data_IF_737614298724
#
_entry.id   IF_737614298724
#
_cell.length_a   1.000
_cell.length_b   1.000
_cell.length_c   1.000
_cell.angle_alpha   90.00
_cell.angle_beta   90.00
_cell.angle_gamma   90.00
#
_symmetry.space_group_name_H-M   'P 1'
#
loop_
_entity.id
_entity.type
_entity.pdbx_description
1 polymer ?
#
# COMPACT_ATOMS: atom_id res chain seq x y z
N UNK A 1 0.17 -13.25 4.20
CA UNK A 1 0.37 -12.21 5.46
C UNK A 1 -0.25 -11.03 4.37
N UNK A 2 -0.68 -9.82 5.19
CA UNK A 2 -1.32 -8.58 5.03
C UNK A 2 -0.05 -7.67 4.34
N UNK A 3 -0.62 -7.21 3.44
CA UNK A 3 0.25 -6.03 2.80
C UNK A 3 0.42 -4.62 3.82
N UNK A 4 1.59 -4.33 4.11
CA UNK A 4 1.57 -3.28 5.72
C UNK A 4 2.03 -1.76 5.14
N UNK A 5 1.25 -0.62 5.41
CA UNK A 5 1.98 0.86 4.45
C UNK A 5 2.15 1.54 6.05
N UNK A 6 3.00 1.65 6.22
CA UNK A 6 3.19 3.02 7.17
C UNK A 6 3.44 3.83 7.13
N UNK A 7 2.82 4.54 8.18
CA UNK A 7 2.37 5.97 7.68
C UNK A 7 3.33 7.06 9.30
N UNK A 8 3.96 8.05 8.14
CA UNK A 8 4.75 8.63 8.89
C UNK A 8 4.50 9.95 8.08
N UNK A 9 5.25 10.79 8.90
CA UNK A 9 5.14 12.49 8.96
C UNK A 9 5.72 13.45 10.12
N UNK A 10 5.93 14.61 10.26
CA UNK A 10 6.33 15.46 11.11
C UNK A 10 5.45 15.24 12.20
N UNK A 11 6.02 16.00 13.70
CA UNK A 11 4.60 16.30 14.44
C UNK A 11 3.54 17.36 13.66
N UNK A 12 2.64 17.12 14.13
CA UNK A 12 1.63 18.30 13.64
C UNK A 12 0.96 18.52 12.88
N UNK A 13 1.34 17.86 11.42
CA UNK A 13 0.59 17.60 10.42
C UNK A 13 -0.54 17.16 9.84
N UNK A 14 -1.13 16.11 11.28
CA UNK A 14 -2.66 15.63 11.33
C UNK A 14 -2.48 14.10 10.68
N UNK A 15 -1.10 13.61 11.22
CA UNK A 15 -0.71 12.33 10.83
C UNK A 15 -1.59 11.44 11.95
N UNK A 16 -1.96 11.86 13.25
CA UNK A 16 -2.64 11.07 14.35
C UNK A 16 -4.25 11.03 14.30
N UNK A 17 -5.22 12.28 13.53
CA UNK A 17 -6.01 12.81 12.95
C UNK A 17 -6.54 11.56 11.87
N UNK A 18 -5.23 11.32 11.33
CA UNK A 18 -6.00 10.75 9.93
C UNK A 18 -5.96 9.20 9.94
N UNK A 19 -5.24 8.88 11.18
CA UNK A 19 -5.01 7.09 11.46
C UNK A 19 -6.45 7.12 12.26
N UNK A 20 -7.00 7.85 13.68
CA UNK A 20 -7.72 7.94 14.18
C UNK A 20 -9.04 7.64 13.37
N UNK A 21 -9.34 8.65 12.35
CA UNK A 21 -10.19 8.55 10.83
C UNK A 21 -10.52 6.77 10.51
N UNK A 22 -9.11 6.57 9.90
CA UNK A 22 -8.83 5.29 9.48
C UNK A 22 -9.21 3.93 9.76
N UNK A 23 -8.97 4.13 11.56
CA UNK A 23 -9.30 3.03 12.12
C UNK A 23 -10.68 3.06 13.08
N UNK A 24 -11.44 4.20 13.36
CA UNK A 24 -13.04 4.15 13.39
C UNK A 24 -13.46 3.83 12.13
N UNK A 25 -13.18 4.26 10.97
CA UNK A 25 -13.93 3.34 9.49
C UNK A 25 -13.63 1.98 9.73
N UNK A 26 -12.42 1.33 10.31
CA UNK A 26 -12.31 0.00 10.34
C UNK A 26 -12.77 -0.53 11.41
N UNK A 27 -12.82 0.36 12.32
CA UNK A 27 -14.03 -0.38 13.53
C UNK A 27 -15.46 -0.37 13.54
N UNK A 28 -16.31 0.37 12.60
CA UNK A 28 -17.35 0.67 12.29
C UNK A 28 -17.61 -0.87 10.74
N UNK A 29 -16.52 -1.05 10.27
CA UNK A 29 -16.40 -2.19 9.35
C UNK A 29 -16.53 -3.38 9.80
N UNK A 30 -15.42 -3.61 11.01
CA UNK A 30 -15.29 -4.66 11.96
C UNK A 30 -16.39 -5.13 12.32
N UNK A 31 -17.26 -4.38 12.90
CA UNK A 31 -18.57 -4.87 13.89
C UNK A 31 -19.35 -5.80 13.05
N UNK A 32 -19.08 -5.90 11.93
CA UNK A 32 -19.71 -6.73 11.01
C UNK A 32 -19.04 -8.17 11.06
N UNK A 33 -17.64 -8.03 10.76
CA UNK A 33 -16.67 -9.18 10.72
C UNK A 33 -16.41 -9.74 12.10
N UNK A 34 -16.48 -11.01 12.89
CA UNK A 34 -15.67 -11.94 14.04
C UNK A 34 -14.72 -12.07 13.57
N UNK A 35 -13.80 -12.07 14.61
CA UNK A 35 -12.11 -12.32 14.67
C UNK A 35 -10.99 -11.18 14.02
N UNK A 36 -11.49 -9.74 14.03
CA UNK A 36 -10.55 -8.38 14.32
C UNK A 36 -9.77 -8.39 15.63
N UNK A 37 -8.69 -8.81 15.36
CA UNK A 37 -7.93 -8.64 16.47
C UNK A 37 -7.11 -7.36 16.45
N UNK A 38 -7.81 -6.56 17.48
CA UNK A 38 -7.00 -4.62 17.61
C UNK A 38 -5.60 -4.76 18.06
N UNK A 39 -4.90 -4.64 17.22
CA UNK A 39 -3.15 -4.16 17.61
C UNK A 39 -3.09 -3.02 18.04
N UNK A 40 -2.59 -2.78 18.63
CA UNK A 40 -1.95 -0.61 19.23
C UNK A 40 -1.38 -0.69 17.84
N UNK A 41 -1.93 0.88 17.35
CA UNK A 41 -1.22 1.34 16.32
C UNK A 41 -0.91 0.74 14.96
N UNK A 42 -2.10 -0.31 14.92
CA UNK A 42 -2.29 -0.83 13.52
C UNK A 42 -3.78 -0.66 13.53
N UNK A 43 -4.13 -0.52 11.85
CA UNK A 43 -5.59 -0.30 11.83
C UNK A 43 -5.67 -0.90 10.02
N UNK A 44 -6.77 -2.15 10.16
CA UNK A 44 -7.21 -2.80 9.01
C UNK A 44 -8.36 -2.41 8.24
N UNK A 45 -8.13 -2.16 7.47
CA UNK A 45 -8.78 -1.32 6.80
C UNK A 45 -9.34 -2.11 5.31
N UNK A 46 -10.83 -2.41 5.10
CA UNK A 46 -10.79 -2.82 3.85
C UNK A 46 -10.76 -2.34 2.80
N UNK A 47 -10.74 -2.50 1.23
CA UNK A 47 -10.08 -2.10 0.01
C UNK A 47 -11.46 -1.73 -0.48
N UNK A 48 -12.22 -0.46 -0.67
CA UNK A 48 -13.52 -0.39 -1.10
C UNK A 48 -13.59 -0.92 -2.68
N UNK A 49 -14.33 -1.82 -2.77
CA UNK A 49 -14.17 -2.56 -4.32
C UNK A 49 -16.17 -2.78 -4.86
N UNK A 50 -16.34 -1.34 -5.81
CA UNK A 50 -17.91 -1.97 -6.35
C UNK A 50 -17.99 -3.00 -6.94
N UNK A 51 -16.92 -3.62 -7.45
CA UNK A 51 -17.11 -4.73 -8.53
C UNK A 51 -17.84 -5.84 -7.54
N UNK A 52 -17.23 -5.99 -6.03
CA UNK A 52 -17.41 -7.42 -5.25
C UNK A 52 -18.93 -7.67 -5.24
N UNK A 53 -19.93 -6.09 -4.73
CA UNK A 53 -20.89 -6.06 -4.47
C UNK A 53 -21.67 -6.62 -5.67
N UNK A 54 -21.58 -6.03 -7.20
CA UNK A 54 -22.09 -6.79 -8.20
C UNK A 54 -21.60 -7.90 -8.28
N UNK A 55 -20.87 -8.83 -7.91
CA UNK A 55 -20.84 -10.20 -8.42
C UNK A 55 -21.32 -10.94 -7.26
N UNK A 56 -21.46 -10.64 -6.05
CA UNK A 56 -22.16 -10.72 -5.03
C UNK A 56 -23.71 -11.11 -5.30
N UNK A 57 -24.42 -9.72 -5.76
CA UNK A 57 -25.55 -9.71 -6.15
C UNK A 57 -26.01 -10.58 -7.64
N UNK A 58 -25.24 -10.74 -8.07
CA UNK A 58 -25.68 -11.93 -9.59
C UNK A 58 -25.31 -13.24 -8.61
N UNK A 59 -24.08 -13.61 -7.95
CA UNK A 59 -24.29 -15.19 -7.35
C UNK A 59 -25.44 -15.05 -6.13
N UNK A 60 -25.70 -14.47 -5.82
CA UNK A 60 -26.92 -14.20 -4.40
C UNK A 60 -25.98 -14.85 -3.53
N UNK A 61 -24.76 -14.44 -3.02
CA UNK A 61 -23.91 -14.63 -2.46
C UNK A 61 -24.68 -13.81 -0.21
N UNK A 62 -24.81 -14.91 0.34
CA UNK A 62 -25.18 -14.69 1.70
C UNK A 62 -24.26 -13.56 2.71
N UNK A 63 -22.82 -13.53 1.94
CA UNK A 63 -22.01 -12.49 2.21
C UNK A 63 -21.15 -11.98 1.63
N UNK A 64 -20.56 -11.01 1.74
CA UNK A 64 -19.77 -10.09 0.84
C UNK A 64 -18.22 -10.04 2.18
N UNK A 65 -17.24 -10.05 1.38
CA UNK A 65 -15.56 -10.20 2.05
C UNK A 65 -14.92 -9.29 1.34
N UNK A 66 -14.75 -8.47 1.53
CA UNK A 66 -13.64 -7.00 0.75
C UNK A 66 -12.18 -7.68 1.33
N UNK A 67 -11.31 -7.26 0.55
CA UNK A 67 -10.01 -7.71 0.87
C UNK A 67 -9.23 -6.71 1.62
N UNK A 68 -8.53 -6.40 2.72
CA UNK A 68 -7.84 -5.77 3.26
C UNK A 68 -6.01 -5.44 3.44
N UNK A 69 -6.17 -4.20 4.04
CA UNK A 69 -4.97 -3.61 3.70
C UNK A 69 -4.59 -3.33 5.09
N UNK A 70 -3.49 -3.01 5.67
CA UNK A 70 -2.78 -3.08 6.86
C UNK A 70 -2.26 -1.45 6.95
N UNK A 71 -2.55 -0.33 7.87
CA UNK A 71 -1.86 0.88 8.27
C UNK A 71 -1.15 0.85 9.01
N UNK A 72 0.06 1.23 9.72
CA UNK A 72 0.81 1.32 10.64
C UNK A 72 1.44 2.67 11.00
N UNK A 73 0.74 3.49 12.21
CA UNK A 73 0.64 4.50 13.04
C UNK A 73 2.44 4.38 13.35
N UNK A 74 3.43 4.90 12.76
CA UNK A 74 4.89 5.09 12.82
C UNK A 74 5.15 6.27 13.79
N UNK A 75 5.42 6.42 15.20
CA UNK A 75 5.43 7.46 15.85
C UNK A 75 6.42 8.43 15.40
N UNK A 76 6.36 9.69 15.36
CA UNK A 76 6.86 10.71 13.92
C UNK A 76 8.80 10.93 14.19
N UNK A 77 8.85 11.39 13.26
CA UNK A 77 10.20 11.25 13.22
C UNK A 77 10.71 12.85 13.81
N UNK A 78 11.57 12.87 14.74
CA UNK A 78 12.40 14.16 15.32
C UNK A 78 14.03 13.65 14.20
N UNK A 79 14.30 15.25 13.86
CA UNK A 79 15.84 14.93 13.48
C UNK A 79 16.80 14.55 14.34
N UNK A 80 17.67 13.88 13.71
CA UNK A 80 18.77 13.37 13.92
C UNK A 80 18.22 12.12 14.75
N UNK A 81 17.24 11.45 14.19
CA UNK A 81 16.71 10.19 14.38
C UNK A 81 18.16 8.91 13.85
N UNK A 82 18.62 8.92 13.39
CA UNK A 82 19.62 7.96 12.71
C UNK A 82 21.00 7.96 13.33
N UNK A 83 21.24 9.22 14.32
CA UNK A 83 22.25 9.00 14.93
C UNK A 83 21.92 9.10 16.83
N UNK A 84 20.44 8.98 16.73
CA UNK A 84 19.55 8.49 18.03
C UNK A 84 19.64 7.37 19.15
N UNK A 85 20.02 8.07 19.98
CA UNK A 85 20.05 6.10 20.99
C UNK A 85 18.40 6.54 21.26
N UNK A 86 17.60 5.30 21.05
CA UNK A 86 16.08 5.13 21.37
C UNK A 86 14.93 5.56 20.41
N UNK A 87 14.31 6.09 20.67
CA UNK A 87 13.27 6.20 19.88
C UNK A 87 13.55 6.14 18.22
N UNK A 88 14.60 7.10 18.02
CA UNK A 88 14.97 7.08 16.24
C UNK A 88 15.15 5.64 15.88
N UNK A 89 16.08 4.87 16.55
CA UNK A 89 15.96 3.56 16.15
C UNK A 89 14.89 2.80 16.12
N UNK A 90 13.96 2.62 17.10
CA UNK A 90 12.46 2.16 16.74
C UNK A 90 11.45 2.70 15.60
N UNK A 91 11.81 4.15 15.77
CA UNK A 91 11.13 4.36 14.18
C UNK A 91 11.26 3.68 12.61
N UNK A 92 12.63 3.76 12.99
CA UNK A 92 13.63 2.90 11.55
C UNK A 92 13.27 1.19 11.62
N UNK A 93 13.46 1.11 13.19
CA UNK A 93 13.03 -0.65 12.96
C UNK A 93 11.38 -0.80 12.48
N UNK A 94 10.60 0.11 12.83
CA UNK A 94 9.20 0.00 12.40
C UNK A 94 9.03 0.01 10.79
N UNK A 95 9.65 1.05 10.19
CA UNK A 95 9.97 1.53 8.77
C UNK A 95 10.12 0.31 7.92
N UNK A 96 11.11 -0.67 8.66
CA UNK A 96 11.70 -1.82 7.96
C UNK A 96 10.45 -2.52 8.09
N UNK A 97 9.67 -3.10 9.15
CA UNK A 97 8.57 -3.85 8.75
C UNK A 97 7.66 -4.06 7.64
N UNK A 98 7.21 -2.48 7.26
CA UNK A 98 6.66 -2.35 6.15
C UNK A 98 6.56 -2.28 4.63
N UNK A 99 5.87 -2.61 4.19
CA UNK A 99 6.24 -2.73 2.69
C UNK A 99 6.24 -1.14 1.71
N UNK A 100 5.22 -0.64 1.83
CA UNK A 100 5.26 0.85 1.25
C UNK A 100 5.08 2.12 2.93
N UNK A 101 5.77 3.39 2.21
CA UNK A 101 5.37 4.22 3.23
C UNK A 101 4.17 5.45 2.50
N UNK A 102 3.50 5.34 4.01
CA UNK A 102 2.74 7.04 3.43
C UNK A 102 3.33 7.93 4.33
N UNK A 103 3.58 9.20 4.09
CA UNK A 103 4.31 10.38 3.78
C UNK A 103 2.91 11.37 4.22
N UNK A 104 2.55 11.43 5.42
CA UNK A 104 1.48 12.62 5.40
C UNK A 104 2.29 14.13 5.69
N UNK A 105 2.01 14.84 5.03
CA UNK A 105 2.55 16.35 4.57
C UNK A 105 1.76 17.51 4.78
N UNK A 106 2.01 18.54 5.75
CA UNK A 106 1.20 19.26 6.07
C UNK A 106 0.93 20.66 4.98
N UNK A 107 -0.34 20.78 4.01
CA UNK A 107 -0.23 21.70 3.00
C UNK A 107 -1.64 22.60 3.52
N UNK A 108 -1.44 23.12 4.05
CA UNK A 108 -2.58 23.98 5.02
C UNK A 108 -1.84 25.35 6.30
N UNK A 109 -2.09 26.51 5.73
CA UNK A 109 -1.68 27.52 6.52
C UNK A 109 -2.75 27.96 8.02
N UNK A 110 -1.93 28.24 9.13
CA UNK A 110 -3.44 28.45 10.05
C UNK A 110 -3.39 27.50 11.26
N UNK A 111 -4.00 27.46 12.00
CA UNK A 111 -4.50 26.98 13.15
C UNK A 111 -3.51 27.30 14.48
N UNK A 112 -4.31 26.86 15.74
CA UNK A 112 -3.37 27.38 16.98
C UNK A 112 -2.05 26.50 16.89
N UNK A 113 -1.63 25.17 15.96
CA UNK A 113 -0.97 24.57 16.68
C UNK A 113 0.14 24.81 15.57
N UNK A 114 1.41 25.24 16.00
CA UNK A 114 2.66 26.05 15.55
C UNK A 114 3.27 24.64 14.87
N UNK A 115 3.59 24.87 13.86
CA UNK A 115 4.62 24.13 12.51
C UNK A 115 5.77 23.77 13.72
N UNK A 116 6.71 22.86 13.53
CA UNK A 116 7.98 22.31 14.19
C UNK A 116 9.24 23.31 13.59
N UNK A 117 9.34 23.68 12.46
CA UNK A 117 9.84 24.73 11.90
C UNK A 117 9.99 26.25 11.63
N UNK A 118 8.28 26.47 12.31
CA UNK A 118 8.21 27.55 12.09
C UNK A 118 7.22 28.15 11.05
N UNK A 119 7.71 27.36 9.96
CA UNK A 119 6.97 27.84 8.21
C UNK A 119 6.30 26.29 8.28
N UNK A 120 5.27 26.46 7.09
CA UNK A 120 4.92 25.28 6.63
C UNK A 120 5.52 25.18 4.95
N UNK A 121 6.29 23.82 4.95
CA UNK A 121 6.50 24.45 3.61
C UNK A 121 7.22 22.64 3.58
N UNK A 122 5.59 21.67 2.75
CA UNK A 122 5.65 20.31 2.73
C UNK A 122 6.63 19.29 2.11
N UNK A 123 7.73 20.56 1.18
CA UNK A 123 8.80 19.95 -0.06
C UNK A 123 9.84 20.13 1.14
N UNK A 124 10.43 20.93 1.71
CA UNK A 124 10.94 20.66 3.49
C UNK A 124 10.99 19.52 4.71
N UNK A 125 9.95 19.35 4.24
CA UNK A 125 9.04 18.79 5.35
C UNK A 125 9.58 17.06 5.31
N UNK A 126 9.29 16.69 3.54
CA UNK A 126 9.72 15.50 2.51
C UNK A 126 11.25 15.03 2.92
N UNK A 127 11.45 16.44 2.24
CA UNK A 127 13.38 16.08 2.16
C UNK A 127 14.00 16.02 3.53
N UNK A 128 13.08 16.33 4.95
CA UNK A 128 13.94 16.31 5.97
C UNK A 128 13.72 14.32 6.60
N UNK A 129 12.54 14.06 6.22
CA UNK A 129 12.30 12.46 6.71
C UNK A 129 13.01 11.47 5.78
N UNK A 130 13.21 12.09 4.18
CA UNK A 130 14.07 11.19 3.40
C UNK A 130 15.14 10.95 3.70
N UNK A 131 16.05 12.54 3.61
CA UNK A 131 17.24 12.52 4.66
C UNK A 131 17.98 11.61 5.66
N UNK A 132 16.87 11.40 6.67
CA UNK A 132 17.40 10.67 7.83
C UNK A 132 17.23 9.34 7.53
N UNK A 133 16.36 8.53 6.30
CA UNK A 133 16.16 7.42 5.96
C UNK A 133 17.68 6.95 5.13
N UNK A 134 17.48 7.57 4.42
CA UNK A 134 19.13 7.71 3.72
C UNK A 134 20.17 7.77 3.96
N UNK A 135 20.41 7.99 5.21
CA UNK A 135 21.74 8.24 6.24
C UNK A 135 21.53 6.90 6.85
N UNK A 136 20.50 6.69 7.41
CA UNK A 136 20.24 5.31 8.11
C UNK A 136 20.76 4.19 7.06
N UNK A 137 19.98 4.31 5.59
CA UNK A 137 20.53 3.18 4.77
C UNK A 137 22.24 3.26 4.22
N UNK A 138 22.69 4.46 4.33
CA UNK A 138 24.29 5.23 3.86
C UNK A 138 24.91 4.08 5.07
N UNK A 139 24.66 4.37 6.51
CA UNK A 139 25.87 3.53 7.29
C UNK A 139 25.38 2.29 7.75
N UNK A 140 24.42 1.82 6.69
CA UNK A 140 24.05 0.70 6.99
C UNK A 140 25.07 -0.26 5.57
N UNK A 141 24.64 0.12 4.52
CA UNK A 141 25.55 -0.56 3.44
C UNK A 141 27.06 -0.32 3.24
N UNK A 142 27.62 1.14 4.20
CA UNK A 142 29.06 1.36 4.34
C UNK A 142 29.43 0.28 4.81
N UNK A 143 29.02 -0.45 5.97
CA UNK A 143 29.34 -1.60 6.69
C UNK A 143 28.98 -2.49 5.71
N UNK A 144 27.88 -2.97 5.33
CA UNK A 144 27.86 -4.48 4.39
C UNK A 144 28.43 -4.73 3.01
N UNK A 145 28.63 -3.82 2.01
CA UNK A 145 29.41 -3.56 0.85
C UNK A 145 30.64 -4.02 1.05
N UNK A 146 31.65 -3.30 1.13
CA UNK A 146 32.85 -3.99 1.71
C UNK A 146 33.30 -5.31 1.71
N UNK A 147 32.13 -6.06 2.42
CA UNK A 147 32.35 -7.39 2.89
C UNK A 147 31.75 -8.39 2.05
N UNK A 148 30.41 -7.53 1.11
CA UNK A 148 29.95 -8.59 -0.24
C UNK A 148 31.24 -8.65 -1.26
N UNK A 149 31.90 -7.71 -1.33
CA UNK A 149 32.90 -7.63 -2.32
C UNK A 149 33.88 -8.43 -2.14
N UNK A 150 34.24 -8.36 -0.99
CA UNK A 150 35.39 -9.58 -0.45
C UNK A 150 34.98 -10.69 -1.04
N UNK A 151 33.48 -11.17 -0.06
CA UNK A 151 33.05 -12.15 -0.98
C UNK A 151 32.40 -12.98 -2.25
N UNK A 152 32.43 -11.84 -2.80
CA UNK A 152 32.45 -11.90 -4.33
C UNK A 152 33.32 -11.99 -4.97
N UNK A 153 34.59 -11.81 -4.40
CA UNK A 153 35.74 -12.16 -4.84
C UNK A 153 36.43 -13.37 -4.73
N UNK A 154 35.95 -14.27 -3.77
CA UNK A 154 36.15 -15.49 -3.07
C UNK A 154 35.62 -16.40 -4.50
N UNK A 155 34.78 -15.96 -5.66
CA UNK A 155 34.05 -17.02 -6.36
C UNK A 155 32.30 -16.90 -5.52
N UNK A 156 31.71 -16.88 -4.67
CA UNK A 156 30.45 -16.74 -4.07
C UNK A 156 29.60 -15.50 -4.94
N UNK A 157 28.86 -16.40 -5.90
CA UNK A 157 28.02 -16.16 -6.71
C UNK A 157 26.82 -15.05 -6.03
N UNK A 158 26.48 -15.25 -5.19
CA UNK A 158 24.85 -14.90 -4.49
C UNK A 158 25.32 -13.29 -3.70
N UNK A 159 26.64 -13.54 -3.31
CA UNK A 159 27.37 -12.32 -2.85
C UNK A 159 27.59 -11.39 -4.05
N UNK A 160 28.21 -11.81 -5.21
CA UNK A 160 28.30 -11.03 -6.57
C UNK A 160 27.38 -10.29 -6.96
N UNK A 161 26.00 -10.86 -7.02
CA UNK A 161 25.03 -9.78 -7.54
C UNK A 161 24.36 -8.93 -6.11
N UNK A 162 24.13 -9.59 -4.76
CA UNK A 162 24.30 -8.49 -3.85
C UNK A 162 25.29 -7.60 -4.07
N UNK A 163 26.68 -7.62 -3.96
CA UNK A 163 27.49 -6.85 -4.46
C UNK A 163 27.25 -5.28 -5.00
N UNK A 164 27.18 -6.13 -6.13
CA UNK A 164 26.49 -5.42 -7.81
C UNK A 164 25.43 -3.99 -7.20
N UNK A 165 24.04 -4.99 -6.97
CA UNK A 165 22.70 -4.24 -6.84
C UNK A 165 23.13 -2.95 -5.61
N UNK A 166 23.51 -3.70 -4.53
CA UNK A 166 23.59 -2.88 -3.02
C UNK A 166 25.04 -1.63 -3.20
N UNK A 167 26.17 -2.28 -4.40
CA UNK A 167 27.31 -1.16 -4.91
C UNK A 167 26.49 0.49 -5.60
N UNK A 168 25.40 -0.14 -6.50
CA UNK A 168 24.48 0.83 -7.05
C UNK A 168 23.70 1.80 -5.95
N UNK A 169 23.02 1.17 -5.02
CA UNK A 169 22.40 1.80 -4.03
C UNK A 169 23.23 2.62 -2.79
N UNK A 170 24.45 2.13 -2.61
CA UNK A 170 25.46 2.81 -1.84
C UNK A 170 26.14 4.28 -3.01
N UNK A 171 26.17 4.20 -4.12
CA UNK A 171 26.45 5.53 -4.75
C UNK A 171 25.40 6.61 -5.07
N UNK A 172 23.87 5.86 -4.79
CA UNK A 172 23.25 6.87 -5.17
C UNK A 172 22.22 7.45 -3.85
N UNK A 173 22.94 6.88 -2.63
CA UNK A 173 22.88 7.55 -1.65
C UNK A 173 23.46 8.75 -0.96
N UNK A 174 25.48 8.34 -1.61
CA UNK A 174 26.37 9.23 -1.89
C UNK A 174 26.21 10.45 -2.41
N UNK A 175 24.95 10.32 -3.41
CA UNK A 175 24.91 11.43 -4.47
C UNK A 175 23.62 11.91 -3.95
N UNK A 176 22.95 11.75 -2.37
CA UNK A 176 22.01 12.05 -1.69
C UNK A 176 20.65 11.82 -2.94
N UNK A 177 20.43 10.68 -3.38
CA UNK A 177 19.57 10.18 -4.27
C UNK A 177 19.24 8.60 -3.62
N UNK A 178 17.60 8.36 -3.43
CA UNK A 178 17.02 7.41 -2.71
C UNK A 178 17.27 5.53 -3.14
N UNK A 179 17.32 5.11 -2.63
CA UNK A 179 17.57 3.50 -3.19
C UNK A 179 16.86 2.75 -4.01
N UNK A 180 15.30 3.58 -4.19
CA UNK A 180 14.05 3.11 -5.22
C UNK A 180 14.86 3.29 -6.57
N UNK A 181 15.78 4.14 -6.74
CA UNK A 181 16.30 4.66 -8.15
C UNK A 181 17.43 3.70 -8.88
N UNK A 182 17.68 2.43 -8.16
CA UNK A 182 18.67 1.62 -8.28
C UNK A 182 17.97 0.68 -9.27
N UNK A 183 18.44 0.34 -10.09
CA UNK A 183 18.02 -0.79 -11.10
C UNK A 183 18.64 -1.54 -11.39
N UNK A 184 18.27 -3.24 -10.52
CA UNK A 184 18.84 -4.21 -11.03
C UNK A 184 18.71 -4.37 -12.33
N UNK A 185 19.65 -5.88 -12.84
CA UNK A 185 20.55 -5.87 -14.10
C UNK A 185 18.80 -7.10 -13.74
N UNK A 186 18.87 -7.95 -13.11
CA UNK A 186 18.61 -9.13 -13.71
C UNK A 186 17.22 -9.37 -12.17
N UNK A 187 16.50 -10.72 -12.37
CA UNK A 187 16.01 -11.13 -11.18
C UNK A 187 16.95 -11.61 -9.78
N UNK A 188 17.99 -11.89 -10.01
CA UNK A 188 18.92 -12.23 -8.80
C UNK A 188 19.23 -10.92 -8.21
N UNK A 189 19.58 -10.50 -8.70
CA UNK A 189 19.43 -8.43 -8.46
C UNK A 189 18.45 -8.24 -7.60
N UNK A 190 17.64 -7.98 -8.36
CA UNK A 190 16.29 -7.89 -7.57
C UNK A 190 15.18 -8.14 -6.91
N UNK A 191 16.13 -10.03 -6.29
CA UNK A 191 15.82 -10.49 -5.06
C UNK A 191 17.15 -10.12 -3.59
N UNK A 192 18.06 -9.85 -4.16
CA UNK A 192 19.00 -9.18 -3.36
C UNK A 192 18.30 -7.91 -3.18
N UNK A 193 18.17 -7.23 -3.87
CA UNK A 193 17.58 -5.36 -2.87
C UNK A 193 16.43 -6.00 -1.99
N UNK A 194 15.52 -6.71 -2.73
CA UNK A 194 14.22 -6.62 -2.00
C UNK A 194 14.71 -7.28 -0.54
N UNK A 195 15.62 -8.36 -0.50
CA UNK A 195 15.99 -8.87 0.79
C UNK A 195 17.42 -7.35 1.72
N UNK A 196 17.78 -6.73 1.45
CA UNK A 196 18.30 -5.89 1.65
C UNK A 196 17.89 -5.08 2.65
N UNK A 197 16.25 -4.71 2.28
CA UNK A 197 15.24 -4.05 3.40
C UNK A 197 15.45 -2.98 3.31
N UNK A 198 16.26 -1.86 2.35
CA UNK A 198 16.70 -0.47 2.31
C UNK A 198 14.95 0.33 2.72
N UNK A 199 15.68 1.30 3.69
CA UNK A 199 14.39 2.34 4.02
C UNK A 199 13.84 3.45 2.90
N UNK A 200 14.91 3.72 1.98
CA UNK A 200 14.36 4.20 0.80
C UNK A 200 14.40 3.92 -0.49
N UNK A 201 14.92 2.41 -0.24
CA UNK A 201 13.88 1.27 -1.68
C UNK A 201 12.47 1.17 -1.68
N UNK A 202 11.95 1.68 -0.22
CA UNK A 202 10.36 1.45 -0.24
C UNK A 202 9.54 2.46 -1.16
N UNK A 203 8.58 2.10 -1.80
CA UNK A 203 8.00 2.80 -2.46
C UNK A 203 6.90 4.11 -1.28
N UNK A 204 6.69 5.12 -2.05
CA UNK A 204 6.27 6.35 -1.32
C UNK A 204 4.80 6.77 -1.54
N UNK A 205 4.40 6.88 -0.85
CA UNK A 205 2.46 7.59 -1.29
C UNK A 205 2.77 8.88 -0.16
N UNK A 206 2.98 10.16 -1.16
CA UNK A 206 2.83 11.64 -0.82
C UNK A 206 1.07 11.49 -0.09
N UNK A 207 0.66 12.04 1.36
CA UNK A 207 -0.48 12.47 1.21
C UNK A 207 -0.35 13.45 1.76
N UNK A 208 -1.33 14.62 1.35
CA UNK A 208 -1.11 16.46 1.11
C UNK A 208 -2.46 16.57 1.93
N UNK A 209 -1.95 17.18 3.24
CA UNK A 209 -3.47 17.10 4.44
C UNK A 209 -3.25 18.67 3.63
N UNK A 210 -4.72 19.01 3.48
CA UNK A 210 -5.13 20.38 3.01
C UNK A 210 -6.39 20.58 4.20
N UNK A 211 -6.53 21.92 4.26
CA UNK A 211 -7.53 22.59 4.87
C UNK A 211 -8.88 22.10 4.32
N UNK A 212 -10.15 21.98 4.82
CA UNK A 212 -11.49 21.90 4.22
C UNK A 212 -12.01 22.35 2.99
N UNK A 213 -11.51 23.64 2.59
CA UNK A 213 -11.88 23.88 1.52
C UNK A 213 -11.32 23.62 0.27
N UNK A 214 -9.86 23.10 0.22
CA UNK A 214 -9.22 22.83 -0.88
C UNK A 214 -9.46 21.02 -0.34
N UNK A 215 -10.23 20.66 0.27
CA UNK A 215 -10.44 19.11 -0.32
C UNK A 215 -10.08 18.75 -1.45
N UNK A 216 -11.27 19.00 -2.12
CA UNK A 216 -12.10 18.60 -3.74
C UNK A 216 -10.84 19.00 -4.65
N UNK A 217 -9.95 19.91 -4.86
CA UNK A 217 -9.14 21.23 -5.49
C UNK A 217 -7.82 20.49 -5.34
N UNK A 218 -6.91 20.44 -4.69
CA UNK A 218 -6.27 21.01 -3.27
C UNK A 218 -5.69 22.04 -3.39
N UNK A 219 -3.60 22.69 -3.44
CA UNK A 219 -3.65 24.24 -3.15
C UNK A 219 -2.24 24.05 -4.04
N UNK A 220 -1.57 25.78 -4.06
CA UNK A 220 -0.23 25.40 -4.34
C UNK A 220 0.34 24.49 -3.59
N UNK A 221 0.53 24.25 -2.78
CA UNK A 221 1.36 23.70 -1.95
C UNK A 221 1.20 21.82 -2.01
N UNK A 222 -0.31 21.38 -2.23
CA UNK A 222 -0.22 19.71 -2.44
C UNK A 222 0.12 20.25 -4.07
N UNK A 223 0.07 21.32 -4.76
CA UNK A 223 0.45 20.83 -6.19
C UNK A 223 1.95 20.97 -6.01
N UNK A 224 2.96 21.67 -5.55
CA UNK A 224 4.41 21.01 -5.42
C UNK A 224 4.34 19.94 -5.21
N UNK A 225 4.01 19.27 -4.09
CA UNK A 225 4.48 18.05 -3.46
C UNK A 225 3.76 17.23 -4.91
N UNK A 226 2.90 17.01 -5.56
CA UNK A 226 2.60 16.14 -6.57
C UNK A 226 3.24 16.32 -8.06
N UNK A 227 4.02 17.57 -7.99
CA UNK A 227 5.55 17.66 -8.89
C UNK A 227 6.71 17.02 -8.35
N UNK A 228 7.00 16.99 -7.43
CA UNK A 228 7.66 16.47 -6.76
C UNK A 228 7.61 14.73 -6.92
N UNK A 229 6.38 14.20 -6.68
CA UNK A 229 6.01 12.87 -6.41
C UNK A 229 6.21 12.07 -8.19
N UNK A 230 5.94 12.99 -8.92
CA UNK A 230 5.92 12.71 -10.13
C UNK A 230 6.99 12.44 -10.60
N UNK A 231 8.16 13.71 -10.46
CA UNK A 231 9.77 13.69 -10.67
C UNK A 231 10.40 12.17 -10.32
N UNK A 232 10.25 11.68 -8.86
CA UNK A 232 10.70 10.69 -8.34
C UNK A 232 10.16 9.19 -8.48
N UNK A 233 8.70 9.50 -9.13
CA UNK A 233 7.91 7.63 -9.37
C UNK A 233 7.25 7.48 -8.82
N UNK A 234 6.68 8.40 -7.78
CA UNK A 234 5.84 8.48 -6.63
C UNK A 234 4.91 8.80 -6.66
N UNK A 235 3.61 8.40 -5.83
CA UNK A 235 2.62 8.92 -5.93
C UNK A 235 1.97 9.92 -4.77
N UNK A 236 0.88 10.26 -5.51
CA UNK A 236 0.29 12.10 -4.26
C UNK A 236 -0.68 11.59 -4.40
N UNK A 237 -1.52 12.20 -3.21
CA UNK A 237 -3.27 12.38 -2.41
C UNK A 237 -3.48 13.52 -2.01
N UNK A 238 -4.46 14.13 -2.31
CA UNK A 238 -4.98 15.15 -1.31
C UNK A 238 -6.33 15.08 -0.65
N UNK A 239 -6.41 15.06 0.75
CA UNK A 239 -7.11 14.72 1.81
C UNK A 239 -7.05 15.76 2.57
N UNK A 240 -7.99 16.17 3.66
CA UNK A 240 -8.60 16.79 4.41
C UNK A 240 -8.59 16.13 5.58
N UNK A 241 -7.78 15.81 6.72
CA UNK A 241 -8.11 14.84 8.11
C UNK A 241 -9.18 15.41 8.63
N UNK A 242 -9.22 16.97 8.79
CA UNK A 242 -10.72 16.88 9.39
C UNK A 242 -12.07 16.62 8.59
N UNK A 243 -12.04 17.04 7.56
CA UNK A 243 -13.76 16.16 6.82
C UNK A 243 -13.39 14.55 6.99
N UNK A 244 -12.31 14.35 6.68
CA UNK A 244 -12.16 12.53 7.32
C UNK A 244 -12.68 12.43 8.35
N UNK A 245 -12.22 12.90 9.78
CA UNK A 245 -12.55 12.63 10.95
C UNK A 245 -14.11 12.77 11.12
N UNK A 246 -14.78 13.34 10.74
CA UNK A 246 -15.93 14.42 10.40
C UNK A 246 -17.16 12.80 9.71
N UNK A 247 -16.61 12.58 8.86
CA UNK A 247 -17.19 11.70 8.02
C UNK A 247 -17.50 10.56 8.54
N UNK A 248 -15.97 10.30 8.92
CA UNK A 248 -16.28 8.64 10.54
C UNK A 248 -17.31 8.62 11.67
N UNK A 249 -17.61 10.01 11.86
CA UNK A 249 -18.70 9.87 12.56
C UNK A 249 -19.92 10.10 12.61
N UNK A 250 -20.25 10.03 10.48
CA UNK A 250 -21.68 10.61 10.54
C UNK A 250 -22.10 8.97 10.01
N UNK A 251 -23.31 9.00 10.30
CA UNK A 251 -24.36 7.86 9.87
C UNK A 251 -23.66 7.42 8.22
N UNK A 252 -24.33 6.39 7.70
CA UNK A 252 -23.68 5.95 6.35
C UNK A 252 -24.74 6.62 5.15
N UNK A 253 -25.87 6.65 5.84
CA UNK A 253 -26.96 7.39 4.96
C UNK A 253 -26.73 8.72 4.71
N UNK A 254 -26.22 9.39 5.62
CA UNK A 254 -25.89 10.93 5.75
C UNK A 254 -24.11 11.29 4.74
N UNK A 255 -23.30 10.19 4.84
CA UNK A 255 -22.14 10.31 4.11
C UNK A 255 -21.96 10.61 2.47
N UNK A 256 -23.14 10.21 2.07
CA UNK A 256 -23.12 10.54 0.90
C UNK A 256 -23.62 12.03 0.58
N UNK A 257 -24.63 12.13 1.14
CA UNK A 257 -24.84 13.74 1.03
C UNK A 257 -23.91 14.56 1.06
N UNK A 258 -23.20 14.83 2.38
CA UNK A 258 -21.97 15.19 2.84
C UNK A 258 -20.44 15.17 1.98
N UNK A 259 -20.57 14.44 1.27
CA UNK A 259 -19.45 14.38 -0.06
C UNK A 259 -19.98 14.72 -1.11
N UNK A 260 -21.47 14.65 -1.59
CA UNK A 260 -21.73 15.84 -2.31
C UNK A 260 -21.96 17.57 -2.28
N UNK A 261 -22.12 17.59 -1.03
CA UNK A 261 -22.16 19.15 -0.71
C UNK A 261 -20.71 19.90 -0.63
N UNK A 262 -19.82 18.86 -0.34
CA UNK A 262 -18.14 18.91 -0.64
C UNK A 262 -17.84 19.00 -1.88
N UNK A 263 -18.24 18.55 -2.53
CA UNK A 263 -17.64 18.59 -4.60
C UNK A 263 -17.12 16.81 -4.51
N UNK A 264 -17.13 16.35 -3.37
CA UNK A 264 -16.17 14.73 -3.21
C UNK A 264 -17.01 13.83 -4.09
N UNK A 265 -16.60 12.96 -4.97
CA UNK A 265 -17.21 11.34 -5.22
C UNK A 265 -16.96 10.50 -4.26
N UNK A 266 -16.01 10.78 -3.48
CA UNK A 266 -15.33 9.37 -2.74
C UNK A 266 -14.87 10.54 -1.19
N UNK A 267 -14.28 9.05 -0.52
CA UNK A 267 -13.33 10.06 0.74
C UNK A 267 -12.23 9.91 0.59
N UNK A 268 -11.41 11.07 0.72
CA UNK A 268 -9.85 11.25 1.09
C UNK A 268 -9.26 9.79 1.70
N UNK A 269 -9.52 9.22 2.58
CA UNK A 269 -9.08 7.97 2.72
C UNK A 269 -9.45 6.06 1.39
N UNK A 270 -10.46 7.18 1.11
CA UNK A 270 -10.82 6.11 0.17
C UNK A 270 -9.58 5.94 -1.28
N UNK A 271 -9.22 7.59 -1.31
CA UNK A 271 -8.21 7.71 -2.75
C UNK A 271 -7.01 7.27 -1.99
N UNK A 272 -6.80 7.29 -0.66
CA UNK A 272 -5.54 6.74 0.12
C UNK A 272 -5.21 5.37 -0.10
N UNK A 273 -6.13 4.47 -0.06
CA UNK A 273 -6.10 3.36 0.50
C UNK A 273 -5.84 2.57 -1.13
N UNK A 274 -6.54 3.33 -2.03
CA UNK A 274 -6.58 2.81 -3.49
C UNK A 274 -5.25 3.24 -4.34
N UNK A 275 -4.74 4.35 -3.79
CA UNK A 275 -3.27 5.00 -4.03
C UNK A 275 -2.10 3.73 -3.67
N UNK A 276 -2.74 3.13 -2.27
CA UNK A 276 -1.30 2.70 -1.64
C UNK A 276 -1.33 1.38 -1.97
N UNK A 277 -2.82 0.95 -2.31
CA UNK A 277 -3.10 -0.73 -3.19
C UNK A 277 -2.07 -0.71 -4.44
N UNK A 278 -2.52 0.45 -5.39
CA UNK A 278 -1.54 0.62 -6.57
C UNK A 278 -0.35 0.81 -6.54
N UNK A 279 0.10 1.14 -5.47
CA UNK A 279 1.56 1.88 -5.12
C UNK A 279 2.63 0.50 -4.62
N UNK A 280 1.76 -0.69 -4.42
CA UNK A 280 2.00 -2.09 -4.14
C UNK A 280 2.44 -3.00 -4.99
N UNK A 281 1.74 -2.79 -6.25
CA UNK A 281 1.51 -3.22 -7.41
C UNK A 281 0.67 -4.64 -7.46
N UNK A 282 -0.74 -3.89 -6.37
CA UNK A 282 -1.65 -5.37 -5.99
C UNK A 282 -3.10 -5.12 -6.70
N UNK A 283 -3.54 -6.53 -7.22
CA UNK A 283 -4.51 -6.46 -8.11
C UNK A 283 -4.97 -7.66 -7.38
N UNK A 284 -6.67 -7.23 -7.74
CA UNK A 284 -7.81 -7.92 -6.74
C UNK A 284 -8.60 -9.21 -7.79
N UNK A 285 -8.57 -10.50 -7.27
CA UNK A 285 -9.34 -11.46 -8.01
C UNK A 285 -10.76 -11.92 -6.94
N UNK A 286 -11.53 -12.23 -7.73
CA UNK A 286 -12.77 -13.15 -7.00
C UNK A 286 -12.94 -13.97 -6.72
N UNK A 287 -13.58 -14.88 -5.70
CA UNK A 287 -14.14 -16.09 -5.40
C UNK A 287 -15.74 -15.55 -5.28
N UNK A 288 -16.77 -16.49 -6.11
CA UNK A 288 -18.05 -16.17 -5.95
C UNK A 288 -18.42 -17.84 -5.79
N UNK A 289 -19.46 -17.45 -4.79
CA UNK A 289 -20.41 -18.80 -4.48
C UNK A 289 -21.93 -18.27 -3.85
N UNK A 290 -23.03 -19.05 -3.87
CA UNK A 290 -24.10 -18.62 -2.58
C UNK A 290 -24.11 -18.99 -1.34
N UNK A 291 -22.92 -18.85 -0.87
CA UNK A 291 -22.09 -18.43 1.47
C UNK A 291 -21.88 -17.37 1.19
N UNK A 292 -20.31 -17.49 0.46
CA UNK A 292 -19.74 -15.84 0.34
C UNK A 292 -19.15 -15.83 -1.58
N UNK A 293 -19.31 -14.31 -1.63
CA UNK A 293 -18.25 -13.95 -2.58
C UNK A 293 -17.27 -12.60 -1.83
N UNK A 294 -15.86 -13.11 -2.00
CA UNK A 294 -14.61 -12.45 -1.57
C UNK A 294 -13.92 -11.80 -2.82
N UNK A 295 -13.20 -10.80 -1.89
CA UNK A 295 -11.84 -10.22 -2.82
C UNK A 295 -10.62 -10.61 -2.43
N UNK A 296 -9.50 -11.01 -3.19
CA UNK A 296 -8.57 -11.33 -2.95
C UNK A 296 -7.58 -10.51 -3.26
N UNK A 297 -6.50 -10.43 -2.92
CA UNK A 297 -5.24 -9.46 -3.10
C UNK A 297 -4.23 -10.87 -3.87
N UNK A 298 -3.28 -10.25 -4.59
CA UNK A 298 -2.38 -11.12 -5.38
C UNK A 298 -1.42 -9.47 -5.71
N UNK A 299 0.31 -10.03 -5.74
CA UNK A 299 0.81 -9.03 -6.87
C UNK A 299 0.71 -9.04 -8.16
N UNK A 300 0.35 -7.91 -8.86
CA UNK A 300 0.21 -8.25 -9.86
C UNK A 300 1.86 -8.78 -10.79
N UNK A 301 1.20 -9.86 -11.85
CA UNK A 301 2.61 -10.87 -12.32
C UNK A 301 1.95 -12.10 -11.47
N UNK A 302 1.33 -12.50 -10.47
CA UNK A 302 1.23 -13.45 -9.36
C UNK A 302 0.48 -14.95 -11.10
N UNK A 303 1.14 -15.65 -10.81
CA UNK A 303 0.40 -16.76 -10.89
C UNK A 303 -0.87 -17.65 -10.49
N UNK A 304 -1.82 -18.63 -11.14
CA UNK A 304 -2.88 -18.86 -10.75
C UNK A 304 -2.31 -19.98 -9.71
N UNK A 305 -1.56 -20.50 -9.15
CA UNK A 305 -1.03 -21.06 -8.03
C UNK A 305 -0.40 -20.60 -6.85
N UNK A 306 -0.22 -19.19 -7.24
CA UNK A 306 0.30 -18.08 -5.54
C UNK A 306 -1.28 -17.51 -5.66
N UNK A 307 -2.18 -17.22 -6.32
CA UNK A 307 -3.52 -16.79 -6.15
C UNK A 307 -3.92 -17.68 -5.26
N UNK A 308 -3.96 -19.15 -5.39
CA UNK A 308 -4.71 -20.07 -5.30
C UNK A 308 -3.92 -20.25 -3.83
N UNK A 309 -2.68 -20.01 -3.29
CA UNK A 309 -2.03 -19.60 -2.16
C UNK A 309 -2.51 -18.60 -1.48
N UNK A 310 -3.06 -17.37 -2.09
CA UNK A 310 -3.87 -16.65 -0.93
C UNK A 310 -4.95 -16.93 -0.32
N UNK A 311 -6.10 -17.99 -1.42
CA UNK A 311 -7.08 -18.28 0.17
C UNK A 311 -6.22 -19.76 0.57
N UNK A 312 -5.99 -20.41 0.52
CA UNK A 312 -5.39 -21.56 1.21
C UNK A 312 -3.91 -22.05 1.08
N UNK A 313 -2.83 -22.56 1.69
CA UNK A 313 -1.50 -23.14 1.27
C UNK A 313 -1.74 -24.57 0.30
N UNK A 314 -2.86 -25.45 0.68
CA UNK A 314 -3.53 -26.66 0.43
C UNK A 314 -3.33 -26.23 -1.18
N UNK A 315 -4.40 -25.46 -1.34
CA UNK A 315 -4.63 -24.98 -2.54
C UNK A 315 -3.93 -24.55 -4.04
N UNK A 316 -2.50 -24.00 -3.63
CA UNK A 316 -1.31 -23.84 -3.89
C UNK A 316 -0.63 -25.05 -4.45
N UNK A 317 -0.46 -26.18 -3.27
CA UNK A 317 0.63 -27.18 -3.37
C UNK A 317 -0.33 -28.20 -4.30
N UNK A 318 -1.89 -28.12 -3.84
CA UNK A 318 -2.18 -29.31 -4.38
C UNK A 318 -3.02 -28.91 -6.01
N UNK A 319 -2.80 -27.48 -6.48
CA UNK A 319 -3.22 -26.76 -7.86
C UNK A 319 -3.14 -27.91 -9.00
N UNK A 320 -4.36 -27.86 -9.39
CA UNK A 320 -4.78 -28.37 -10.79
C UNK A 320 -4.76 -27.54 -11.84
N UNK A 321 -5.74 -26.51 -11.62
CA UNK A 321 -5.79 -25.10 -13.15
C UNK A 321 -6.95 -24.95 -12.50
N UNK A 322 -7.28 -23.14 -12.63
CA UNK A 322 -8.47 -22.64 -12.19
C UNK A 322 -9.43 -22.49 -13.58
N UNK A 323 -10.75 -22.73 -12.82
CA UNK A 323 -11.93 -22.43 -14.00
C UNK A 323 -11.73 -20.60 -13.84
N UNK A 324 -11.54 -19.96 -15.07
CA UNK A 324 -11.19 -18.05 -14.64
C UNK A 324 -12.68 -17.57 -15.39
N UNK A 325 -13.18 -16.53 -15.05
CA UNK A 325 -13.85 -15.73 -16.09
C UNK A 325 -13.55 -14.06 -15.56
N UNK A 326 -13.22 -13.19 -17.03
CA UNK A 326 -12.91 -11.78 -16.48
C UNK A 326 -14.02 -10.86 -16.07
N UNK A 327 -14.22 -10.17 -15.02
CA UNK A 327 -15.20 -9.24 -14.35
C UNK A 327 -16.66 -8.96 -15.86
N UNK A 328 -15.86 -8.08 -16.68
CA UNK A 328 -17.10 -7.55 -17.24
C UNK A 328 -17.76 -8.67 -18.28
N UNK A 329 -17.13 -10.09 -18.50
CA UNK A 329 -17.76 -11.41 -19.04
C UNK A 329 -18.90 -11.53 -17.97
N UNK A 330 -17.92 -11.96 -16.83
CA UNK A 330 -19.02 -12.74 -15.43
C UNK A 330 -20.50 -11.37 -15.14
N UNK A 331 -19.91 -10.18 -15.46
CA UNK A 331 -21.35 -9.16 -15.29
C UNK A 331 -22.50 -9.30 -16.41
N UNK A 332 -21.89 -9.17 -17.65
CA UNK A 332 -22.49 -9.33 -18.61
C UNK A 332 -23.70 -10.68 -19.30
N UNK A 333 -22.87 -11.62 -18.49
CA UNK A 333 -23.42 -13.00 -18.97
C UNK A 333 -24.10 -13.64 -17.56
N UNK A 334 -24.48 -12.51 -16.81
CA UNK A 334 -25.60 -12.70 -15.21
C UNK A 334 -24.88 -14.26 -14.45
N UNK A 335 -23.13 -14.21 -14.38
CA UNK A 335 -22.65 -15.25 -13.82
C UNK A 335 -22.03 -16.69 -14.47
N UNK A 336 -21.80 -17.59 -13.67
CA UNK A 336 -20.70 -18.33 -13.97
C UNK A 336 -21.53 -19.23 -15.41
N UNK A 337 -22.81 -19.93 -14.66
CA UNK A 337 -23.61 -20.30 -15.85
C UNK A 337 -23.65 -19.58 -17.28
N UNK A 338 -24.25 -18.47 -17.44
CA UNK A 338 -23.98 -17.68 -18.73
C UNK A 338 -23.03 -17.38 -19.53
N UNK A 339 -21.92 -17.22 -18.55
CA UNK A 339 -20.44 -17.04 -19.07
C UNK A 339 -19.66 -18.16 -19.53
N UNK A 340 -20.12 -19.81 -18.98
CA UNK A 340 -20.36 -21.02 -19.67
C UNK A 340 -20.72 -21.29 -20.60
N UNK A 341 -21.73 -20.72 -20.80
CA UNK A 341 -22.92 -20.86 -22.30
C UNK A 341 -22.30 -20.05 -23.33
N UNK A 342 -22.09 -18.60 -22.80
CA UNK A 342 -21.50 -17.99 -24.11
C UNK A 342 -19.63 -18.53 -24.31
N UNK A 343 -19.06 -19.37 -23.58
CA UNK A 343 -17.69 -20.04 -24.02
C UNK A 343 -16.76 -18.63 -23.09
N UNK A 344 -16.91 -18.57 -22.37
CA UNK A 344 -16.37 -17.17 -21.32
C UNK A 344 -15.20 -17.49 -20.08
N UNK A 345 -15.99 -18.33 -19.82
CA UNK A 345 -15.15 -19.45 -18.96
C UNK A 345 -14.08 -20.37 -19.20
N UNK A 346 -12.85 -19.84 -19.03
CA UNK A 346 -11.61 -20.90 -19.50
C UNK A 346 -10.80 -21.49 -18.42
N UNK A 347 -10.57 -22.33 -18.39
CA UNK A 347 -9.85 -23.38 -17.59
C UNK A 347 -7.83 -22.93 -17.60
N UNK A 348 -7.54 -22.49 -17.03
CA UNK A 348 -6.36 -22.11 -17.25
C UNK A 348 -5.43 -22.62 -15.59
N UNK A 349 -3.67 -22.75 -16.77
CA UNK A 349 -3.03 -23.64 -15.90
C UNK A 349 -2.23 -22.99 -15.17
N UNK A 350 -1.09 -23.73 -14.75
CA UNK A 350 0.06 -23.04 -13.49
C UNK A 350 0.49 -21.59 -14.37
N UNK A 351 0.42 -21.84 -15.51
CA UNK A 351 1.30 -20.70 -16.10
C UNK A 351 1.00 -19.21 -16.04
N UNK A 352 -0.93 -19.54 -16.20
CA UNK A 352 -1.63 -18.10 -16.32
C UNK A 352 -1.21 -17.25 -15.02
N UNK A 353 -1.03 -16.19 -15.91
CA UNK A 353 -1.09 -14.73 -14.98
C UNK A 353 -2.05 -14.06 -14.44
N UNK A 354 -2.50 -14.18 -13.32
CA UNK A 354 -3.85 -13.10 -12.78
C UNK A 354 -4.04 -11.59 -12.84
N UNK A 355 -5.13 -12.23 -13.53
CA UNK A 355 -5.31 -10.35 -14.13
C UNK A 355 -6.37 -9.60 -13.17
N UNK A 356 -6.09 -8.31 -12.61
CA UNK A 356 -7.38 -7.76 -12.12
C UNK A 356 -9.04 -7.73 -12.44
N UNK A 357 -9.38 -8.08 -11.58
CA UNK A 357 -11.38 -8.56 -11.80
C UNK A 357 -11.59 -9.51 -12.04
N UNK A 358 -10.44 -10.92 -12.27
CA UNK A 358 -10.87 -11.95 -12.50
C UNK A 358 -11.97 -12.83 -11.34
N UNK A 359 -12.55 -13.30 -12.13
CA UNK A 359 -13.43 -14.45 -11.00
C UNK A 359 -13.53 -15.98 -11.53
N UNK A 360 -12.58 -16.41 -10.02
CA UNK A 360 -11.55 -17.71 -10.11
C UNK A 360 -12.25 -18.45 -9.25
N UNK A 361 -12.19 -20.29 -9.65
CA UNK A 361 -13.09 -21.12 -9.13
C UNK A 361 -11.26 -22.33 -9.33
N UNK A 362 -10.47 -22.72 -8.16
CA UNK A 362 -9.25 -23.06 -8.00
C UNK A 362 -10.13 -24.84 -8.11
N UNK A 363 -9.64 -25.84 -8.62
CA UNK A 363 -9.31 -27.39 -8.48
C UNK A 363 -8.06 -27.71 -8.05
N UNK A 364 -7.90 -28.18 -7.15
CA UNK A 364 -6.89 -28.97 -6.19
C UNK A 364 -7.96 -29.96 -5.65
N UNK A 365 -6.38 -31.09 -5.71
CA UNK A 365 -6.17 -31.97 -4.86
C UNK A 365 -5.10 -32.16 -3.99
N UNK A 366 -5.49 -32.88 -2.59
CA UNK A 366 -4.09 -32.70 -1.56
C UNK A 366 -4.57 -34.41 -0.79
#
# INVERSE_FOLDING_TARGET
>A
MGFRCGIVGLPNVGKSTLFNALTETAAAQAANYPFCTIEPNVGRVAVPDPRLDKIAAIAKSAQEIETQIEFVDIAGLVRGASKGEGLGNQFLANIREVDAIVHVLRCFEGGDVTHVEGRVDPIADAETVETELMLADLDSLERRVPNLVKKAQQGDKEAKAEASVLGQALDLLRETKPARLTQPKDAEEERALKRAQLLTAKPVLYVCNVDEADAATGNALSAAVAAKAECEGAASVVISAAIESEIATLPEEERQAFLFDLGLEETGLNRMIHAAYALLGLITFYTAGPKESRAWTVRDGAKAPEAAGEIHSDFERGFIRAETIAYDDYIRCGGEPGARDAGKLRSEGKDYVVQDGDVMLFRFNV
#
